data_IF_739105258531
#
_entry.id   IF_739105258531
#
_cell.length_a   1.000
_cell.length_b   1.000
_cell.length_c   1.000
_cell.angle_alpha   90.00
_cell.angle_beta   90.00
_cell.angle_gamma   90.00
#
_symmetry.space_group_name_H-M   'P 1'
#
loop_
_entity.id
_entity.type
_entity.pdbx_description
1 polymer ?
#
# COMPACT_ATOMS: atom_id res chain seq x y z
N UNK A 1 -22.56 -8.85 20.56
CA UNK A 1 -23.30 -8.59 19.06
C UNK A 1 -23.34 -7.49 19.09
N UNK A 2 -22.40 -6.59 18.42
CA UNK A 2 -22.35 -5.28 17.56
C UNK A 2 -21.63 -5.17 16.62
N UNK A 3 -21.33 -6.19 16.04
CA UNK A 3 -20.37 -6.12 14.81
C UNK A 3 -21.04 -6.88 13.49
N UNK A 4 -22.17 -6.74 13.16
CA UNK A 4 -22.91 -6.80 11.47
C UNK A 4 -24.08 -6.07 11.50
N UNK A 5 -23.16 -4.92 11.17
CA UNK A 5 -24.16 -3.83 10.48
C UNK A 5 -23.54 -2.80 9.61
N UNK A 6 -22.58 -3.68 8.31
CA UNK A 6 -22.86 -3.18 7.46
C UNK A 6 -22.74 -4.19 6.36
N UNK A 7 -24.14 -4.85 6.36
CA UNK A 7 -24.48 -5.28 4.86
C UNK A 7 -25.83 -4.87 4.27
N UNK A 8 -25.41 -3.28 4.02
CA UNK A 8 -26.62 -2.98 3.39
C UNK A 8 -25.89 -1.74 1.75
N UNK A 9 -26.54 -2.57 0.54
CA UNK A 9 -27.01 -1.27 -0.51
C UNK A 9 -25.89 -1.26 -1.41
N UNK A 10 -25.83 -1.03 -2.54
CA UNK A 10 -25.33 -0.56 -3.79
C UNK A 10 -24.84 0.53 -4.05
N UNK A 11 -25.86 1.38 -3.15
CA UNK A 11 -25.17 3.27 -2.79
C UNK A 11 -24.12 3.35 -2.33
N UNK A 12 -23.76 2.22 -1.50
CA UNK A 12 -21.88 2.30 -1.19
C UNK A 12 -20.95 2.74 -2.01
N UNK A 13 -21.20 1.64 -3.13
CA UNK A 13 -20.24 1.22 -3.96
C UNK A 13 -19.68 3.11 -4.52
N UNK A 14 -20.71 3.58 -4.90
CA UNK A 14 -20.42 5.35 -5.71
C UNK A 14 -19.73 6.29 -4.53
N UNK A 15 -20.14 5.91 -3.11
CA UNK A 15 -19.15 6.45 -2.08
C UNK A 15 -18.16 6.29 -1.71
N UNK A 16 -17.53 5.27 -1.84
CA UNK A 16 -16.29 4.44 -2.16
C UNK A 16 -15.88 5.16 -3.04
N UNK A 17 -16.03 5.28 -4.62
CA UNK A 17 -15.84 5.86 -5.79
C UNK A 17 -15.21 7.40 -5.31
N UNK A 18 -15.92 8.08 -4.72
CA UNK A 18 -15.95 9.24 -4.62
C UNK A 18 -14.88 9.79 -3.53
N UNK A 19 -14.54 8.80 -2.40
CA UNK A 19 -13.96 9.04 -1.16
C UNK A 19 -12.40 8.48 -2.13
N UNK A 20 -12.22 7.69 -2.47
CA UNK A 20 -11.13 7.14 -3.49
C UNK A 20 -10.62 8.54 -4.38
N UNK A 21 -12.12 9.24 -5.33
CA UNK A 21 -11.67 10.25 -5.92
C UNK A 21 -11.41 11.50 -5.86
N UNK A 22 -11.80 11.67 -4.45
CA UNK A 22 -11.62 13.06 -3.41
C UNK A 22 -10.09 12.74 -2.87
N UNK A 23 -9.72 11.51 -2.88
CA UNK A 23 -8.57 11.66 -1.71
C UNK A 23 -7.31 11.37 -3.43
N UNK A 24 -7.33 11.10 -4.01
CA UNK A 24 -6.47 11.38 -5.29
C UNK A 24 -6.56 12.53 -5.81
N UNK A 25 -7.22 13.50 -5.90
CA UNK A 25 -8.09 15.00 -6.48
C UNK A 25 -6.95 15.30 -4.67
N UNK A 26 -7.39 15.29 -3.59
CA UNK A 26 -6.19 16.00 -2.68
C UNK A 26 -5.13 15.45 -3.20
N UNK A 27 -4.75 14.51 -3.27
CA UNK A 27 -3.43 14.20 -3.87
C UNK A 27 -2.21 14.96 -5.04
N UNK A 28 -3.50 14.87 -5.87
CA UNK A 28 -3.58 15.99 -7.38
C UNK A 28 -2.57 17.20 -6.86
N UNK A 29 -3.35 17.73 -6.10
CA UNK A 29 -3.26 19.14 -5.19
C UNK A 29 -2.17 19.38 -4.85
N UNK A 30 -2.00 18.61 -3.85
CA UNK A 30 -0.63 18.03 -3.24
C UNK A 30 0.90 18.30 -3.78
N UNK A 31 0.41 17.31 -4.97
CA UNK A 31 1.46 17.23 -6.23
C UNK A 31 2.24 18.30 -6.46
N UNK A 32 1.10 19.28 -6.97
CA UNK A 32 1.48 20.45 -7.66
C UNK A 32 2.12 21.55 -6.84
N UNK A 33 2.15 21.50 -5.61
CA UNK A 33 2.78 22.47 -4.83
C UNK A 33 4.36 21.55 -4.09
N UNK A 34 4.42 20.25 -4.56
CA UNK A 34 5.82 19.45 -4.30
C UNK A 34 6.44 19.80 -5.06
N UNK A 35 7.91 19.98 -5.14
CA UNK A 35 9.11 20.11 -6.18
C UNK A 35 9.45 19.09 -6.88
N UNK A 36 9.05 17.93 -5.89
CA UNK A 36 9.68 16.58 -6.25
C UNK A 36 8.41 15.65 -6.61
N UNK A 37 8.73 15.04 -7.92
CA UNK A 37 8.43 14.11 -8.71
C UNK A 37 7.77 12.87 -8.05
N UNK A 38 6.87 12.95 -7.45
CA UNK A 38 5.81 11.57 -7.01
C UNK A 38 4.47 11.71 -7.55
N UNK A 39 4.37 10.80 -8.17
CA UNK A 39 2.75 10.51 -8.63
C UNK A 39 1.59 10.93 -7.54
N UNK A 40 0.75 11.41 -7.84
CA UNK A 40 -0.36 11.76 -6.96
C UNK A 40 -0.72 10.57 -6.43
N UNK A 41 -0.63 9.19 -7.11
CA UNK A 41 -1.26 7.90 -7.16
C UNK A 41 -0.96 7.45 -5.42
N UNK A 42 0.73 7.74 -5.55
CA UNK A 42 1.45 7.16 -4.35
C UNK A 42 1.35 7.94 -3.15
N UNK A 43 1.38 9.31 -3.07
CA UNK A 43 1.02 10.48 -2.28
C UNK A 43 -0.84 9.71 -1.57
N UNK A 44 -1.71 9.49 -2.76
CA UNK A 44 -2.84 9.11 -1.85
C UNK A 44 -2.93 7.44 -1.58
N UNK A 45 -2.23 6.71 -1.97
CA UNK A 45 -1.75 5.46 -0.95
C UNK A 45 -1.43 6.06 0.63
N UNK A 46 -0.09 6.98 0.55
CA UNK A 46 -0.26 7.33 2.22
C UNK A 46 -1.15 8.10 2.70
N UNK A 47 -1.73 8.96 2.19
CA UNK A 47 -3.23 9.39 2.67
C UNK A 47 -4.50 9.18 2.97
N UNK A 48 -4.45 7.70 2.19
CA UNK A 48 -5.77 7.27 2.36
C UNK A 48 -5.44 5.73 3.71
N UNK A 49 -4.11 5.51 3.30
CA UNK A 49 -3.51 4.56 4.68
C UNK A 49 -3.32 5.72 6.38
N UNK A 50 -3.05 7.05 6.00
CA UNK A 50 -2.92 7.80 7.19
C UNK A 50 -4.09 8.05 7.76
N UNK A 51 -5.48 8.45 6.40
CA UNK A 51 -7.02 8.74 7.06
C UNK A 51 -7.81 7.13 7.25
N UNK A 52 -7.10 5.87 7.50
CA UNK A 52 -7.65 4.88 7.88
C UNK A 52 -7.13 4.26 8.95
N UNK A 53 -5.69 4.53 9.37
CA UNK A 53 -5.02 4.45 11.05
C UNK A 53 -5.49 6.07 12.05
N UNK A 54 -5.93 6.80 11.06
CA UNK A 54 -6.63 8.04 12.30
C UNK A 54 -8.50 7.59 12.14
N UNK A 55 -9.07 6.50 11.36
CA UNK A 55 -10.31 6.47 11.50
C UNK A 55 -11.08 7.18 10.81
N UNK A 56 -10.25 8.66 10.31
CA UNK A 56 -11.45 9.40 9.70
C UNK A 56 -11.81 8.64 8.05
N UNK A 57 -11.86 8.12 7.61
CA UNK A 57 -11.87 7.16 6.72
C UNK A 57 -12.04 5.56 6.91
N UNK A 58 -13.47 4.52 6.85
CA UNK A 58 -13.36 3.38 7.52
C UNK A 58 -12.91 2.49 6.32
N UNK A 59 -12.26 1.30 6.56
CA UNK A 59 -11.88 0.27 5.59
C UNK A 59 -13.47 -0.21 4.61
N UNK A 60 -14.57 -0.36 5.21
CA UNK A 60 -15.62 -0.51 4.76
C UNK A 60 -15.56 0.43 3.97
N UNK A 61 -15.73 1.88 3.41
CA UNK A 61 -15.64 3.17 3.12
C UNK A 61 -14.90 2.84 1.51
N UNK A 62 -13.85 2.16 1.49
CA UNK A 62 -13.35 2.03 0.36
C UNK A 62 -13.05 0.27 -0.46
N UNK A 63 -12.88 -0.72 0.83
CA UNK A 63 -12.56 -1.72 0.22
C UNK A 63 -13.07 -2.58 -0.67
N UNK A 64 -14.74 -2.31 -1.07
CA UNK A 64 -15.06 -3.03 -2.11
C UNK A 64 -14.33 -2.59 -3.65
N UNK A 65 -14.48 -1.46 -3.56
CA UNK A 65 -13.69 -0.78 -4.59
C UNK A 65 -12.49 -1.26 -5.02
N UNK A 66 -11.46 -0.79 -4.02
CA UNK A 66 -10.60 -1.43 -3.72
C UNK A 66 -10.14 -2.79 -4.10
N UNK A 67 -11.08 -3.80 -3.69
CA UNK A 67 -10.56 -5.17 -4.22
C UNK A 67 -11.84 -5.43 -5.37
N UNK A 68 -12.27 -4.69 -5.87
CA UNK A 68 -12.28 -4.93 -7.52
C UNK A 68 -11.68 -4.52 -8.25
N UNK A 69 -11.10 -3.13 -7.93
CA UNK A 69 -9.79 -3.06 -8.69
C UNK A 69 -8.86 -4.08 -9.04
N UNK A 70 -8.24 -4.77 -7.51
CA UNK A 70 -6.98 -5.19 -7.45
C UNK A 70 -7.68 -6.47 -8.31
N UNK A 71 -8.63 -7.16 -8.33
CA UNK A 71 -9.21 -8.41 -8.76
C UNK A 71 -9.15 -8.35 -10.47
N UNK A 72 -9.23 -6.99 -10.78
CA UNK A 72 -9.31 -7.07 -12.24
C UNK A 72 -7.94 -5.54 -12.24
N UNK A 73 -6.86 -6.23 -11.44
CA UNK A 73 -5.54 -5.60 -12.53
C UNK A 73 -5.37 -5.87 -13.87
N UNK A 74 -4.99 -7.25 -13.89
CA UNK A 74 -5.02 -7.62 -15.24
C UNK A 74 -5.44 -6.98 -16.47
N UNK A 75 -6.85 -6.05 -16.28
CA UNK A 75 -7.82 -5.60 -17.01
C UNK A 75 -7.11 -3.95 -17.23
N UNK A 76 -6.49 -3.80 -15.90
CA UNK A 76 -6.23 -2.40 -16.22
C UNK A 76 -4.92 -2.15 -16.55
N UNK A 77 -3.86 -3.17 -16.50
CA UNK A 77 -2.59 -3.33 -17.32
C UNK A 77 -3.15 -3.81 -18.82
N UNK A 78 -4.13 -3.88 -19.49
CA UNK A 78 -4.15 -4.05 -20.91
C UNK A 78 -4.16 -2.64 -21.30
N UNK A 79 -4.71 -1.75 -21.28
CA UNK A 79 -4.37 -0.44 -21.91
C UNK A 79 -2.46 0.32 -21.49
N UNK A 80 -1.80 0.37 -20.85
CA UNK A 80 -0.60 -0.11 -20.35
C UNK A 80 0.27 -0.71 -21.60
N UNK A 81 -0.17 -2.10 -21.50
CA UNK A 81 0.10 -3.05 -22.60
C UNK A 81 0.34 -3.17 -24.15
N UNK A 82 -0.61 -2.30 -24.32
CA UNK A 82 -0.94 -1.36 -25.38
C UNK A 82 -0.24 -0.63 -25.98
N UNK A 83 0.36 0.77 -24.91
CA UNK A 83 1.27 1.77 -25.04
C UNK A 83 2.60 1.40 -25.29
N UNK A 84 3.01 0.01 -24.32
CA UNK A 84 4.23 -0.70 -24.88
C UNK A 84 4.26 -1.50 -26.22
N UNK A 85 3.08 -2.15 -26.85
CA UNK A 85 3.30 -2.78 -28.13
C UNK A 85 3.53 -1.40 -28.86
N UNK A 86 2.56 -0.27 -29.04
CA UNK A 86 2.99 0.87 -30.31
C UNK A 86 4.60 1.09 -30.02
N UNK A 87 5.38 0.64 -28.73
CA UNK A 87 6.62 1.09 -28.80
C UNK A 87 7.88 0.15 -28.73
N UNK A 88 7.27 -0.79 -29.49
CA UNK A 88 7.59 -2.22 -29.56
C UNK A 88 9.23 -1.75 -30.52
N UNK A 89 9.29 -0.65 -31.51
CA UNK A 89 9.98 0.24 -32.29
C UNK A 89 11.28 0.14 -31.48
N UNK A 90 11.05 1.15 -30.35
CA UNK A 90 12.44 1.50 -29.37
C UNK A 90 12.51 0.39 -28.91
N UNK A 91 11.67 -0.86 -28.35
CA UNK A 91 12.45 -1.70 -27.41
C UNK A 91 13.21 -2.67 -28.34
N UNK A 92 13.09 -2.99 -29.48
CA UNK A 92 14.11 -3.32 -30.49
C UNK A 92 15.16 -2.99 -31.00
N UNK A 93 15.32 -1.80 -30.66
CA UNK A 93 16.77 -1.32 -30.64
C UNK A 93 17.79 -1.50 -29.44
N UNK A 94 17.29 -2.33 -28.30
CA UNK A 94 18.23 -2.64 -27.32
C UNK A 94 17.26 -3.53 -26.58
N UNK A 95 16.69 -4.68 -26.62
CA UNK A 95 16.13 -4.83 -26.02
C UNK A 95 16.46 -6.12 -24.53
N UNK A 96 18.04 -6.07 -25.09
CA UNK A 96 18.41 -6.74 -23.78
C UNK A 96 18.94 -5.47 -22.43
N UNK A 97 19.52 -4.38 -23.17
CA UNK A 97 19.09 -3.47 -22.01
C UNK A 97 18.40 -3.08 -21.62
N UNK A 98 16.99 -3.00 -21.66
CA UNK A 98 16.09 -3.06 -21.29
C UNK A 98 15.59 -3.55 -20.61
N UNK A 99 15.40 -4.97 -20.82
CA UNK A 99 14.94 -6.16 -19.99
C UNK A 99 15.75 -6.32 -18.83
N UNK A 100 17.70 -5.98 -19.15
CA UNK A 100 18.35 -5.93 -17.54
C UNK A 100 18.05 -5.09 -16.66
N UNK A 101 17.67 -4.19 -17.68
CA UNK A 101 17.25 -2.53 -16.53
C UNK A 101 15.88 -2.74 -15.23
N UNK A 102 15.22 -3.20 -16.58
CA UNK A 102 13.78 -3.91 -15.73
C UNK A 102 13.90 -4.88 -14.61
N UNK A 103 14.83 -6.08 -14.73
CA UNK A 103 14.69 -6.61 -13.89
C UNK A 103 15.77 -6.14 -12.74
N UNK A 104 16.79 -5.96 -12.81
CA UNK A 104 17.66 -4.95 -11.88
C UNK A 104 17.32 -4.17 -11.00
N UNK A 105 16.20 -3.31 -11.89
CA UNK A 105 15.26 -1.77 -10.90
C UNK A 105 14.26 -2.76 -9.99
N UNK A 106 13.57 -3.82 -10.75
CA UNK A 106 12.98 -4.64 -10.34
C UNK A 106 13.01 -5.43 -8.62
N UNK A 107 14.88 -6.03 -8.90
CA UNK A 107 14.82 -6.56 -7.86
C UNK A 107 15.86 -5.74 -7.00
N UNK A 108 16.30 -4.94 -6.78
CA UNK A 108 16.55 -3.51 -6.00
C UNK A 108 15.58 -2.67 -5.72
N UNK A 109 14.59 -2.53 -5.87
CA UNK A 109 13.02 -2.16 -5.40
C UNK A 109 12.67 -3.30 -4.23
N UNK A 110 12.69 -4.50 -4.15
CA UNK A 110 12.23 -5.54 -3.81
C UNK A 110 13.45 -5.48 -1.92
N UNK A 111 14.38 -5.29 -2.83
CA UNK A 111 16.17 -5.44 -1.72
C UNK A 111 15.32 -4.62 -0.86
N UNK A 112 15.41 -3.47 -1.57
CA UNK A 112 15.44 -2.33 -0.71
C UNK A 112 14.02 -2.02 0.24
N UNK A 113 12.96 -2.21 -0.25
CA UNK A 113 11.45 -2.27 0.16
C UNK A 113 11.84 -3.49 1.70
N UNK A 114 11.99 -4.52 0.86
CA UNK A 114 12.26 -5.96 2.19
C UNK A 114 13.17 -5.48 3.06
N UNK A 115 13.99 -4.58 3.08
CA UNK A 115 15.27 -4.19 4.14
C UNK A 115 14.75 -3.32 4.86
N UNK A 116 13.99 -2.17 4.22
CA UNK A 116 13.23 -1.28 5.05
C UNK A 116 12.18 -1.89 5.82
N UNK A 117 11.57 -2.63 5.22
CA UNK A 117 10.21 -3.49 6.37
C UNK A 117 11.25 -4.74 7.59
N UNK A 118 11.97 -5.11 7.12
CA UNK A 118 12.91 -5.56 8.10
C UNK A 118 13.31 -4.47 9.35
N UNK A 119 14.09 -3.58 8.82
CA UNK A 119 14.17 -2.88 9.83
C UNK A 119 13.19 -2.15 10.37
N UNK A 120 12.45 -2.14 10.04
CA UNK A 120 11.30 -1.31 10.86
C UNK A 120 10.41 -2.79 12.00
N UNK A 121 10.52 -3.90 11.69
CA UNK A 121 10.17 -4.64 12.22
C UNK A 121 11.09 -4.91 13.44
N UNK A 122 12.48 -5.46 13.88
CA UNK A 122 13.25 -5.47 14.18
C UNK A 122 12.95 -3.97 15.10
N UNK A 123 12.82 -3.16 14.93
CA UNK A 123 13.03 -1.98 16.04
C UNK A 123 11.22 -2.28 16.51
N UNK A 124 10.17 -2.61 16.25
CA UNK A 124 9.30 -2.58 16.64
C UNK A 124 8.97 -3.97 17.81
N UNK A 125 9.71 -4.98 17.46
CA UNK A 125 9.24 -6.14 18.22
C UNK A 125 10.68 -6.51 19.16
N UNK A 126 11.54 -5.53 19.58
CA UNK A 126 12.31 -5.52 20.23
C UNK A 126 11.61 -4.85 22.10
N UNK A 127 10.34 -4.30 21.22
CA UNK A 127 9.46 -3.77 22.59
C UNK A 127 8.68 -5.12 23.51
N UNK A 128 8.00 -5.99 21.99
CA UNK A 128 7.60 -6.99 22.78
C UNK A 128 8.31 -8.28 23.37
N UNK A 129 9.39 -8.76 23.35
CA UNK A 129 10.14 -9.49 23.64
C UNK A 129 10.83 -9.68 25.02
N UNK A 130 11.11 -8.61 25.50
CA UNK A 130 11.75 -7.95 26.74
C UNK A 130 10.89 -7.98 27.89
N UNK A 131 9.53 -7.26 27.17
CA UNK A 131 8.57 -7.26 28.07
C UNK A 131 7.88 -8.65 28.20
N UNK A 132 7.90 -9.72 27.67
CA UNK A 132 7.51 -10.86 28.30
C UNK A 132 8.60 -11.45 28.97
N UNK A 133 9.57 -11.22 28.76
CA UNK A 133 11.44 -11.90 29.48
C UNK A 133 11.11 -11.26 30.82
N UNK A 134 10.31 -10.03 30.77
CA UNK A 134 10.49 -9.72 32.18
C UNK A 134 9.53 -10.22 33.16
N UNK A 135 8.24 -10.00 32.32
CA UNK A 135 6.88 -10.79 33.14
C UNK A 135 7.27 -12.26 33.32
N UNK A 136 8.00 -12.81 32.56
CA UNK A 136 8.50 -14.15 32.90
C UNK A 136 9.44 -14.38 34.31
N UNK A 137 10.76 -13.38 34.18
CA UNK A 137 11.38 -13.52 35.29
C UNK A 137 10.78 -12.94 36.83
N UNK A 138 9.63 -12.30 36.66
CA UNK A 138 9.13 -11.51 37.97
C UNK A 138 8.12 -12.38 38.12
N UNK A 139 7.35 -13.46 37.45
CA UNK A 139 6.66 -14.67 38.03
C UNK A 139 7.65 -15.55 38.12
N UNK A 140 8.48 -16.03 37.97
CA UNK A 140 9.51 -16.41 38.33
C UNK A 140 9.82 -16.55 39.71
N UNK A 141 10.27 -14.90 39.93
CA UNK A 141 10.78 -14.72 41.23
C UNK A 141 9.70 -14.97 42.52
N UNK A 142 8.61 -14.48 41.95
CA UNK A 142 7.04 -14.57 42.91
C UNK A 142 7.23 -16.02 43.15
N UNK A 143 7.33 -16.91 42.99
CA UNK A 143 6.90 -18.71 42.76
C UNK A 143 7.95 -18.75 43.43
N UNK A 144 9.08 -18.05 44.58
CA UNK A 144 10.05 -18.94 44.99
C UNK A 144 10.02 -18.21 46.49
N UNK A 145 9.42 -17.46 47.09
CA UNK A 145 8.87 -16.69 48.40
C UNK A 145 7.61 -17.56 48.71
#
# INVERSE_FOLDING_TARGET
MKQQKDASKPAHFFHQVIVIALVLFVSKIIESFMPIPMPASVIGLVLLFVLLCTGAVKLGEVEKVGTTLTNNIGLLFVPAGISVVNSLGVISQAPFLIIGLIIVSTILLLICTGYVTQIIMKVTSRSKGDKVTKKVKIEEAQAHD
#
